data_IF_651704097008
#
_entry.id   IF_651704097008
#
_cell.length_a   1.000
_cell.length_b   1.000
_cell.length_c   1.000
_cell.angle_alpha   90.00
_cell.angle_beta   90.00
_cell.angle_gamma   90.00
#
_symmetry.space_group_name_H-M   'P 1'
#
loop_
_entity.id
_entity.type
_entity.pdbx_description
1 polymer ?
#
# COMPACT_ATOMS: atom_id res chain seq x y z
N UNK A 1 -6.58 -39.44 2.37
CA UNK A 1 -5.73 -38.84 3.48
C UNK A 1 -7.04 -38.89 4.62
N UNK A 2 -6.51 -39.16 6.02
CA UNK A 2 -6.75 -38.91 6.97
C UNK A 2 -7.44 -37.76 7.40
N UNK A 3 -8.80 -37.60 7.78
CA UNK A 3 -9.26 -36.19 7.68
C UNK A 3 -8.92 -35.14 9.51
N UNK A 4 -7.67 -34.63 9.46
CA UNK A 4 -7.30 -34.56 10.57
C UNK A 4 -7.86 -33.14 11.20
N UNK A 5 -9.01 -32.72 10.57
CA UNK A 5 -9.68 -31.66 11.40
C UNK A 5 -11.08 -31.99 11.92
N UNK A 6 -11.02 -32.94 11.39
CA UNK A 6 -12.60 -34.38 12.26
C UNK A 6 -12.17 -33.39 13.90
N UNK A 7 -11.21 -34.16 14.38
CA UNK A 7 -11.23 -33.59 15.81
C UNK A 7 -11.56 -32.42 16.16
N UNK A 8 -11.88 -31.00 15.45
CA UNK A 8 -12.76 -30.08 15.04
C UNK A 8 -14.28 -29.97 14.51
N UNK A 9 -14.65 -31.00 14.31
CA UNK A 9 -15.92 -30.77 14.16
C UNK A 9 -16.16 -30.76 12.99
N UNK A 10 -14.95 -30.68 11.72
CA UNK A 10 -15.32 -30.55 10.63
C UNK A 10 -15.73 -31.61 9.75
N UNK A 11 -16.95 -32.08 9.32
CA UNK A 11 -16.91 -33.41 8.41
C UNK A 11 -16.14 -33.69 7.23
N UNK A 12 -16.25 -32.19 6.56
CA UNK A 12 -15.55 -32.74 4.94
C UNK A 12 -14.88 -31.36 4.71
N UNK A 13 -13.01 -30.96 4.44
CA UNK A 13 -12.93 -29.99 3.96
C UNK A 13 -13.18 -29.16 2.94
N UNK A 14 -13.29 -28.02 2.85
CA UNK A 14 -13.93 -27.54 1.46
C UNK A 14 -12.05 -26.68 1.55
N UNK A 15 -12.18 -26.92 -0.31
CA UNK A 15 -10.79 -26.33 -1.06
C UNK A 15 -11.67 -24.80 -1.24
N UNK A 16 -10.95 -23.88 -0.25
CA UNK A 16 -10.85 -22.37 -0.79
C UNK A 16 -9.91 -22.05 -1.27
N UNK A 17 -9.80 -21.35 -2.59
CA UNK A 17 -9.20 -20.74 -3.23
C UNK A 17 -8.15 -19.76 -2.14
N UNK A 18 -7.17 -19.93 -2.25
CA UNK A 18 -5.95 -18.98 -1.75
C UNK A 18 -5.68 -17.43 -2.70
N UNK A 19 -7.01 -16.51 -2.20
CA UNK A 19 -7.05 -15.01 -2.70
C UNK A 19 -5.38 -14.40 -1.99
N UNK A 20 -4.79 -13.74 -2.81
CA UNK A 20 -3.28 -12.95 -2.24
C UNK A 20 -3.99 -11.72 -2.48
N UNK A 21 -3.68 -10.80 -1.16
CA UNK A 21 -4.06 -9.48 -1.25
C UNK A 21 -3.59 -8.80 -1.97
N UNK A 22 -4.27 -8.32 -2.82
CA UNK A 22 -3.38 -7.52 -3.94
C UNK A 22 -3.41 -6.03 -3.60
N UNK A 23 -1.90 -5.21 -3.07
CA UNK A 23 -1.86 -3.81 -2.70
C UNK A 23 -1.28 -2.80 -3.99
N UNK A 24 -2.19 -2.44 -4.21
CA UNK A 24 -1.94 -1.27 -5.51
C UNK A 24 -1.87 -0.32 -4.45
N UNK A 25 -0.62 0.58 -4.59
CA UNK A 25 -0.24 2.06 -4.46
C UNK A 25 -1.37 3.02 -5.43
N UNK A 26 -2.36 3.61 -5.46
CA UNK A 26 -2.95 4.30 -6.75
C UNK A 26 -2.88 6.15 -5.76
N UNK A 27 -2.21 7.06 -6.69
CA UNK A 27 -1.98 8.33 -6.82
C UNK A 27 -3.13 9.30 -6.82
N UNK A 28 -3.96 8.47 -8.16
CA UNK A 28 -5.26 9.29 -9.20
C UNK A 28 -5.96 9.86 -7.79
N UNK A 29 -6.32 8.69 -6.98
CA UNK A 29 -7.38 9.29 -5.74
C UNK A 29 -6.73 10.67 -5.24
N UNK A 30 -8.31 11.35 -4.74
CA UNK A 30 -7.87 12.68 -3.62
C UNK A 30 -7.05 12.46 -2.38
N UNK A 31 -6.97 11.50 -1.84
CA UNK A 31 -5.79 10.17 -0.68
C UNK A 31 -4.75 10.14 -1.27
N UNK A 32 -4.58 9.62 -2.35
CA UNK A 32 -2.95 9.47 -3.08
C UNK A 32 -2.85 10.77 -3.60
N UNK A 33 -3.42 12.15 -4.29
CA UNK A 33 -2.71 13.09 -4.08
C UNK A 33 -2.41 13.58 -2.72
N UNK A 34 -3.09 13.85 -1.64
CA UNK A 34 -2.72 14.24 -0.31
C UNK A 34 -1.45 13.87 0.15
N UNK A 35 -1.26 12.43 -0.09
CA UNK A 35 0.30 12.22 0.02
C UNK A 35 1.36 12.58 -0.98
N UNK A 36 1.45 12.98 -1.91
CA UNK A 36 1.89 13.41 -3.21
C UNK A 36 2.36 14.52 -2.55
N UNK A 37 1.43 15.33 -2.19
CA UNK A 37 1.43 17.39 -1.45
C UNK A 37 2.28 17.07 -0.35
N UNK A 38 1.76 16.32 0.94
CA UNK A 38 2.59 16.01 2.17
C UNK A 38 4.18 15.93 1.94
N UNK A 39 4.46 14.99 0.26
CA UNK A 39 6.19 14.68 0.39
C UNK A 39 6.86 16.00 -0.11
N UNK A 40 5.92 16.33 -1.21
CA UNK A 40 6.37 17.59 -1.92
C UNK A 40 6.76 18.82 -0.84
N UNK A 41 5.66 19.29 0.03
CA UNK A 41 6.11 20.05 1.14
C UNK A 41 7.23 19.72 2.05
N UNK A 42 7.66 18.40 2.30
CA UNK A 42 8.84 18.37 2.95
C UNK A 42 9.60 18.10 2.24
N UNK A 43 9.69 17.78 1.01
CA UNK A 43 10.96 18.20 0.01
C UNK A 43 11.23 19.09 0.01
N UNK A 44 10.53 20.65 -0.55
CA UNK A 44 10.57 21.59 -0.67
C UNK A 44 11.17 22.73 0.81
N UNK A 45 10.89 22.17 1.96
CA UNK A 45 11.55 22.86 3.11
C UNK A 45 12.49 21.91 3.61
N UNK A 46 13.03 21.01 3.08
CA UNK A 46 14.40 20.60 3.42
C UNK A 46 15.69 20.84 2.66
N UNK A 47 15.40 20.89 1.23
CA UNK A 47 15.93 21.40 0.10
C UNK A 47 15.32 22.69 -0.54
N UNK A 48 14.94 23.91 0.24
CA UNK A 48 14.91 24.90 0.13
C UNK A 48 16.33 25.95 -0.48
N UNK A 49 17.56 25.84 -0.59
CA UNK A 49 18.29 26.50 -1.44
C UNK A 49 18.58 25.82 -3.02
N UNK A 50 18.60 24.44 -2.77
CA UNK A 50 18.53 23.83 -3.87
C UNK A 50 17.37 24.25 -4.83
N UNK A 51 16.03 24.18 -4.26
CA UNK A 51 15.17 25.08 -5.25
C UNK A 51 15.29 26.58 -5.36
N UNK A 52 15.31 26.91 -4.60
CA UNK A 52 15.59 28.38 -4.64
C UNK A 52 16.63 28.72 -6.02
N UNK A 53 18.03 27.82 -6.19
CA UNK A 53 18.92 27.96 -7.01
C UNK A 53 18.25 27.70 -8.38
N UNK A 54 17.51 26.68 -8.42
CA UNK A 54 16.19 25.79 -9.79
C UNK A 54 15.34 27.22 -10.11
N UNK A 55 14.94 27.98 -9.28
CA UNK A 55 13.88 28.89 -9.64
C UNK A 55 14.52 30.07 -10.43
N UNK A 56 15.89 30.12 -9.95
CA UNK A 56 16.96 31.66 -10.22
C UNK A 56 17.11 31.04 -11.94
N UNK A 57 17.49 30.02 -12.22
CA UNK A 57 18.27 29.49 -13.30
C UNK A 57 16.75 29.53 -14.49
#
# INVERSE_FOLDING_TARGET
MENKLSKYGVSQPVNRPKIKPVKQLNLDTPEGQHLVHAEARLILAKHKNTFRRLASM
#
